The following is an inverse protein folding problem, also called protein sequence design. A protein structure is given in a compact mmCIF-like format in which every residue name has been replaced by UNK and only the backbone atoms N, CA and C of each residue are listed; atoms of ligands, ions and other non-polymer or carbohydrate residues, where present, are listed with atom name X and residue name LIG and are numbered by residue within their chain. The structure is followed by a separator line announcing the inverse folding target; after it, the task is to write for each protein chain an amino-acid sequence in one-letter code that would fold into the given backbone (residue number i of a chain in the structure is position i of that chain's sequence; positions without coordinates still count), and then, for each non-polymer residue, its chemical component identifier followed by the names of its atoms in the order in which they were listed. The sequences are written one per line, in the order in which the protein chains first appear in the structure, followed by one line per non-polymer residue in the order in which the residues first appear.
data_IF_434302802705
#
_entry.id   IF_434302802705
#
_cell.length_a   1.000
_cell.length_b   1.000
_cell.length_c   1.000
_cell.angle_alpha   90.00
_cell.angle_beta   90.00
_cell.angle_gamma   90.00
#
_symmetry.space_group_name_H-M   'P 1'
#
loop_
_entity.id
_entity.type
_entity.pdbx_description
1 polymer ?
#
# COMPACT_ATOMS: atom_id res chain seq x y z
N UNK A 1 11.26 -18.03 22.63
CA UNK A 1 12.32 -17.28 22.90
C UNK A 1 13.19 -17.33 21.80
N UNK A 2 14.03 -16.12 21.75
CA UNK A 2 14.82 -15.73 20.63
C UNK A 2 15.90 -14.99 21.34
N UNK A 3 17.13 -15.13 20.71
CA UNK A 3 18.61 -14.76 21.38
C UNK A 3 18.15 -13.24 21.27
N UNK A 4 18.75 -12.46 22.22
CA UNK A 4 18.95 -11.15 22.65
C UNK A 4 19.22 -10.60 21.24
N UNK A 5 19.13 -9.20 21.21
CA UNK A 5 19.67 -7.97 20.32
C UNK A 5 19.71 -6.59 20.38
N UNK A 6 20.11 -5.90 19.74
CA UNK A 6 20.52 -4.65 20.19
C UNK A 6 20.53 -4.17 18.53
N UNK A 7 18.88 -3.40 18.23
CA UNK A 7 18.50 -3.16 16.58
C UNK A 7 19.95 -2.07 16.35
N UNK A 8 19.95 -2.08 15.21
CA UNK A 8 20.38 -0.82 14.36
C UNK A 8 19.13 0.04 13.62
N UNK A 9 18.93 0.94 14.39
CA UNK A 9 17.36 1.55 13.87
C UNK A 9 18.07 2.70 12.96
N UNK A 10 17.05 3.00 12.31
CA UNK A 10 17.29 4.32 11.39
C UNK A 10 15.88 4.72 11.09
N UNK A 11 15.40 6.04 10.93
CA UNK A 11 14.28 6.61 11.02
C UNK A 11 13.38 5.94 9.39
N UNK A 12 12.08 6.05 9.81
CA UNK A 12 11.49 5.32 8.59
C UNK A 12 11.63 6.25 7.35
N UNK A 13 11.82 7.72 7.26
CA UNK A 13 11.90 8.74 6.42
C UNK A 13 13.61 8.35 5.73
N UNK A 14 14.42 8.14 6.39
CA UNK A 14 15.45 7.42 5.88
C UNK A 14 15.63 5.92 4.68
N UNK A 15 14.61 5.42 5.37
CA UNK A 15 14.35 3.70 4.86
C UNK A 15 12.93 3.49 3.75
N UNK A 16 12.51 4.43 3.19
CA UNK A 16 11.38 4.70 3.09
C UNK A 16 11.62 5.31 2.19
N UNK A 17 11.51 7.08 2.49
CA UNK A 17 12.09 8.25 1.62
C UNK A 17 10.43 8.59 1.02
N UNK A 18 10.68 9.81 0.19
CA UNK A 18 9.56 10.17 -0.28
C UNK A 18 9.03 9.92 -1.66
N UNK A 19 10.03 9.19 -2.39
CA UNK A 19 9.80 8.87 -4.22
C UNK A 19 9.12 7.37 -4.23
N UNK A 20 9.55 6.59 -3.49
CA UNK A 20 9.23 5.20 -3.55
C UNK A 20 7.54 4.82 -3.43
N UNK A 21 6.61 4.75 -4.02
CA UNK A 21 5.16 4.23 -4.00
C UNK A 21 5.23 3.55 -2.79
N UNK A 22 4.01 3.94 -1.94
CA UNK A 22 3.56 3.54 -0.51
C UNK A 22 1.96 3.45 -1.01
N UNK A 23 1.58 2.19 -0.07
CA UNK A 23 0.60 1.94 -0.05
C UNK A 23 0.06 2.53 1.60
N UNK A 24 -0.24 3.77 1.92
CA UNK A 24 -0.91 4.41 2.30
C UNK A 24 -2.41 3.86 2.46
N UNK A 25 -2.37 3.52 4.26
CA UNK A 25 -4.11 3.34 4.47
C UNK A 25 -4.56 4.66 4.93
N UNK A 26 -6.04 4.68 4.71
CA UNK A 26 -6.47 5.57 4.61
C UNK A 26 -6.39 6.83 6.04
N UNK A 27 -6.03 5.92 6.79
CA UNK A 27 -6.13 6.39 8.41
C UNK A 27 -4.74 7.48 8.66
N UNK A 28 -3.71 7.09 7.76
CA UNK A 28 -2.18 7.28 8.22
C UNK A 28 -1.77 8.33 7.22
N UNK A 29 -2.95 9.02 6.34
CA UNK A 29 -1.93 9.97 5.18
C UNK A 29 -1.91 11.54 5.92
N UNK A 30 -2.75 12.15 6.80
CA UNK A 30 -1.50 13.51 7.64
C UNK A 30 -0.35 13.03 8.05
N UNK A 31 -0.31 12.05 8.98
CA UNK A 31 0.87 11.15 9.63
C UNK A 31 2.47 11.52 8.82
N UNK A 32 1.70 11.00 7.41
CA UNK A 32 2.94 10.55 6.91
C UNK A 32 2.94 11.36 5.45
N UNK A 33 3.04 12.68 5.40
CA UNK A 33 2.60 13.67 4.43
C UNK A 33 3.59 13.57 3.58
N UNK A 34 5.13 12.90 4.00
CA UNK A 34 6.12 13.19 3.42
C UNK A 34 5.99 11.70 2.02
N UNK A 35 5.72 10.87 2.35
CA UNK A 35 5.76 9.27 1.83
C UNK A 35 4.58 9.52 0.52
N UNK A 36 4.76 9.32 -1.10
CA UNK A 36 4.39 9.81 -1.63
C UNK A 36 3.17 7.85 -1.73
N UNK A 37 1.47 8.25 -1.96
CA UNK A 37 0.59 7.44 -2.27
C UNK A 37 1.14 6.95 -3.70
N UNK A 38 1.19 5.63 -4.47
CA UNK A 38 1.27 4.96 -5.52
C UNK A 38 0.25 5.42 -6.66
N UNK A 39 0.54 5.94 -7.48
CA UNK A 39 0.13 6.33 -8.40
C UNK A 39 -1.27 5.66 -9.03
N UNK A 40 -1.99 5.85 -10.11
CA UNK A 40 -2.73 5.11 -11.39
C UNK A 40 -3.17 5.77 -12.73
N UNK A 41 -2.71 5.47 -13.21
CA UNK A 41 -3.29 5.80 -14.97
C UNK A 41 -3.87 4.80 -15.54
N UNK A 42 -4.98 5.31 -16.42
CA UNK A 42 -5.23 4.55 -17.80
C UNK A 42 -6.17 3.02 -16.88
N UNK A 43 -6.41 2.94 -15.97
CA UNK A 43 -6.79 1.88 -14.92
C UNK A 43 -6.03 0.87 -14.41
N UNK A 44 -4.65 1.41 -14.35
CA UNK A 44 -3.55 0.40 -14.09
C UNK A 44 -3.17 1.22 -12.87
N UNK A 45 -2.47 0.55 -11.46
CA UNK A 45 -2.06 1.22 -10.48
C UNK A 45 -0.55 1.19 -10.83
N UNK A 46 0.30 1.93 -10.01
CA UNK A 46 1.75 1.73 -9.69
C UNK A 46 2.04 1.08 -8.71
N UNK A 47 2.21 -0.41 -9.03
CA UNK A 47 2.94 -1.16 -7.87
C UNK A 47 3.50 -0.56 -6.38
N UNK A 48 2.95 -0.78 -4.89
CA UNK A 48 3.53 -0.59 -4.32
C UNK A 48 4.77 -1.15 -3.73
N UNK A 49 5.61 -0.64 -2.54
CA UNK A 49 7.01 -1.40 -2.47
C UNK A 49 6.79 -1.42 -0.94
N UNK A 50 5.95 -0.64 -0.31
CA UNK A 50 5.89 -0.15 1.35
C UNK A 50 4.50 -0.21 1.56
N UNK A 51 3.69 -0.69 2.54
CA UNK A 51 2.49 -0.34 3.45
C UNK A 51 2.82 0.28 4.91
N UNK A 52 2.42 1.12 4.83
CA UNK A 52 1.95 2.34 6.67
C UNK A 52 0.52 1.66 6.67
N UNK A 53 0.29 1.66 8.28
CA UNK A 53 -0.59 1.18 8.56
C UNK A 53 -0.98 1.61 10.08
N UNK A 54 -2.17 2.03 10.89
CA UNK A 54 -2.41 2.17 11.52
C UNK A 54 -2.18 1.29 12.82
N UNK A 55 -2.15 1.45 14.18
CA UNK A 55 -2.28 0.29 15.26
C UNK A 55 -3.07 -0.86 15.13
N UNK A 56 -2.98 -1.78 15.67
CA UNK A 56 -3.52 -3.22 15.54
C UNK A 56 -5.06 -2.94 15.31
N UNK A 57 -5.66 -2.11 16.58
CA UNK A 57 -7.34 -1.83 16.07
C UNK A 57 -7.60 -1.40 15.35
N UNK A 58 -6.80 0.08 15.26
CA UNK A 58 -7.09 0.86 13.86
C UNK A 58 -7.40 -0.33 12.78
N UNK A 59 -6.58 -0.65 12.58
CA UNK A 59 -6.29 -1.90 11.34
C UNK A 59 -7.05 -2.27 11.13
N UNK A 60 -7.32 -3.34 12.19
CA UNK A 60 -8.56 -4.37 12.07
C UNK A 60 -10.20 -4.20 11.95
N UNK A 61 -10.39 -2.87 12.56
CA UNK A 61 -11.69 -2.07 12.35
C UNK A 61 -11.89 -1.58 11.27
N UNK A 62 -10.93 -0.72 10.61
CA UNK A 62 -10.79 -0.15 9.22
C UNK A 62 -10.47 -0.09 7.69
N UNK A 63 -9.39 -1.15 8.19
CA UNK A 63 -8.99 -1.67 6.69
C UNK A 63 -9.82 -2.63 5.97
N UNK A 64 -10.67 -2.99 6.48
CA UNK A 64 -12.32 -3.36 5.43
C UNK A 64 -12.75 -2.48 4.39
N UNK A 65 -12.66 -1.53 4.51
CA UNK A 65 -13.41 -0.08 3.78
C UNK A 65 -12.11 -0.63 2.14
N UNK A 66 -10.98 -1.20 2.39
CA UNK A 66 -10.12 -0.89 1.50
C UNK A 66 -10.23 -2.59 0.82
N UNK A 67 -11.22 -3.65 1.02
CA UNK A 67 -11.04 -4.70 1.03
C UNK A 67 -11.28 -5.27 -0.39
N UNK A 68 -11.63 -6.27 -0.99
CA UNK A 68 -11.52 -6.84 -1.87
C UNK A 68 -12.96 -6.95 -2.71
N UNK A 69 -14.12 -6.94 -1.34
CA UNK A 69 -15.56 -6.81 -1.62
C UNK A 69 -16.01 -5.22 -1.81
N UNK A 70 -14.89 -4.49 -1.26
CA UNK A 70 -15.20 -2.82 -1.44
C UNK A 70 -14.27 -2.48 -2.62
N UNK A 71 -13.94 -3.47 -3.62
CA UNK A 71 -13.31 -3.13 -4.47
C UNK A 71 -11.42 -2.07 -4.33
N UNK A 72 -11.62 -2.29 -3.26
CA UNK A 72 -10.15 -1.73 -2.55
C UNK A 72 -8.55 -1.91 -2.82
N UNK A 73 -7.53 -1.26 -2.73
CA UNK A 73 -6.46 -1.48 -3.35
C UNK A 73 -5.73 -2.92 -2.15
N UNK A 74 -6.31 -3.15 -1.44
CA UNK A 74 -6.04 -4.28 -0.48
C UNK A 74 -6.26 -5.79 -1.31
N UNK A 75 -7.12 -5.72 -1.84
CA UNK A 75 -7.61 -6.77 -2.89
C UNK A 75 -7.20 -6.92 -4.09
N UNK A 76 -6.21 -5.90 -4.66
CA UNK A 76 -5.26 -6.38 -5.38
C UNK A 76 -3.60 -6.25 -5.36
N UNK A 77 -3.06 -5.78 -3.70
CA UNK A 77 -1.98 -5.96 -3.70
C UNK A 77 -2.24 -7.34 -2.78
N UNK A 78 -2.90 -7.95 -2.56
CA UNK A 78 -3.53 -9.34 -1.78
C UNK A 78 -2.92 -10.51 -2.79
N UNK A 79 -3.65 -10.23 -3.95
CA UNK A 79 -2.93 -11.35 -5.04
C UNK A 79 -1.95 -11.03 -5.77
N UNK A 80 -1.15 -9.93 -5.74
CA UNK A 80 -0.08 -9.40 -6.81
C UNK A 80 1.12 -9.79 -5.16
N UNK A 81 1.29 -8.94 -4.50
CA UNK A 81 2.26 -8.52 -3.69
C UNK A 81 2.16 -9.94 -1.83
N UNK A 82 3.68 -10.26 -1.64
CA UNK A 82 3.81 -10.92 -0.57
C UNK A 82 4.30 -10.00 0.75
N UNK A 83 3.46 -9.48 1.52
CA UNK A 83 3.46 -8.56 2.53
C UNK A 83 5.05 -9.33 3.64
N UNK A 84 5.54 -8.39 4.36
CA UNK A 84 6.47 -8.96 5.24
C UNK A 84 7.14 -7.90 5.94
N UNK A 85 6.42 -8.01 7.33
CA UNK A 85 6.35 -6.88 8.77
C UNK A 85 8.00 -6.47 9.07
N UNK A 86 7.83 -5.51 8.72
CA UNK A 86 9.34 -4.47 9.43
C UNK A 86 9.07 -4.74 11.17
N UNK A 87 10.39 -4.69 11.62
CA UNK A 87 10.22 -4.28 12.76
C UNK A 87 10.84 -2.76 13.13
N UNK A 88 9.69 -2.08 13.57
CA UNK A 88 9.54 -0.76 14.19
C UNK A 88 9.20 -0.06 14.96
N UNK A 89 9.44 1.11 16.01
CA UNK A 89 9.37 1.60 17.27
C UNK A 89 8.86 2.79 17.59
N UNK A 90 8.04 3.30 18.19
CA UNK A 90 8.09 4.62 18.36
C UNK A 90 9.12 5.14 18.71
N UNK A 91 9.48 6.66 18.87
CA UNK A 91 10.76 7.33 18.84
C UNK A 91 10.11 7.86 20.84
N UNK A 92 11.22 7.32 21.77
CA UNK A 92 10.77 7.59 22.99
C UNK A 92 9.58 7.46 23.83
N UNK A 93 8.60 6.47 23.15
CA UNK A 93 7.42 5.98 23.89
C UNK A 93 6.99 4.33 22.98
N UNK A 94 8.40 3.51 23.84
CA UNK A 94 8.75 2.30 23.25
C UNK A 94 7.34 1.14 23.71
N UNK A 95 6.33 1.41 24.23
CA UNK A 95 5.42 0.60 24.78
C UNK A 95 4.00 1.04 24.02
N UNK A 96 3.93 1.67 22.99
CA UNK A 96 2.87 2.38 22.55
C UNK A 96 2.74 1.63 20.87
N UNK A 97 1.89 1.04 20.56
CA UNK A 97 1.45 0.60 19.09
C UNK A 97 1.18 2.17 18.28
N UNK A 98 2.05 2.36 17.80
CA UNK A 98 2.13 3.54 16.72
C UNK A 98 1.41 3.05 15.16
N UNK A 99 1.45 1.73 15.12
CA UNK A 99 1.10 1.00 13.54
C UNK A 99 1.84 0.40 13.12
N UNK A 100 2.38 0.48 12.07
CA UNK A 100 3.51 -0.86 11.68
C UNK A 100 3.78 -0.39 10.25
N UNK A 101 4.82 -0.77 9.72
CA UNK A 101 5.45 -0.61 8.08
C UNK A 101 5.45 -2.29 7.92
N UNK A 102 5.14 -2.79 6.40
CA UNK A 102 5.13 -3.98 5.78
C UNK A 102 6.17 -3.40 4.40
N UNK A 103 6.90 -4.47 4.24
CA UNK A 103 7.48 -4.74 2.79
C UNK A 103 7.16 -5.44 2.10
N UNK A 104 6.46 -4.74 0.40
CA UNK A 104 5.68 -5.80 -0.49
C UNK A 104 6.66 -6.18 -1.11
N UNK A 105 6.41 -7.53 -1.40
CA UNK A 105 7.25 -8.08 -2.50
C UNK A 105 6.16 -8.96 -3.66
N UNK A 106 6.86 -8.40 -4.55
CA UNK A 106 5.91 -9.59 -5.79
C UNK A 106 6.30 -10.81 -5.76
N UNK A 107 4.80 -11.19 -6.16
CA UNK A 107 5.28 -13.13 -6.39
C UNK A 107 6.51 -13.27 -7.45
N UNK A 108 6.45 -12.67 -8.44
CA UNK A 108 7.23 -12.93 -9.43
C UNK A 108 7.91 -11.63 -9.78
N UNK A 109 9.11 -11.30 -9.00
CA UNK A 109 10.06 -10.49 -9.08
C UNK A 109 10.81 -10.22 -10.38
N UNK A 110 10.80 -10.99 -11.21
CA UNK A 110 11.44 -10.43 -12.73
C UNK A 110 10.21 -9.81 -13.28
N UNK A 111 9.21 -9.67 -13.38
CA UNK A 111 8.17 -9.38 -13.90
C UNK A 111 8.45 -8.27 -13.99
N UNK A 112 8.38 -7.12 -14.96
CA UNK A 112 8.06 -5.63 -15.78
C UNK A 112 6.75 -4.79 -15.62
N UNK A 113 6.55 -4.24 -15.55
CA UNK A 113 5.07 -3.01 -15.93
C UNK A 113 4.98 -3.16 -17.32
N UNK A 114 3.24 -3.20 -17.32
CA UNK A 114 3.32 -4.12 -18.85
C UNK A 114 3.22 -3.00 -19.75
N UNK A 115 3.37 -2.87 -21.16
CA UNK A 115 3.58 -1.90 -22.50
C UNK A 115 1.96 -1.55 -22.45
N UNK A 116 1.36 -0.33 -22.72
CA UNK A 116 0.31 -0.27 -22.54
C UNK A 116 0.14 0.48 -24.11
N UNK A 117 -0.87 -0.21 -24.93
CA UNK A 117 -0.95 0.56 -26.09
C UNK A 117 -2.13 1.46 -26.21
N UNK A 118 -2.39 2.71 -26.24
CA UNK A 118 -3.46 3.76 -25.80
C UNK A 118 -4.11 4.40 -27.04
N UNK A 119 -4.94 4.62 -27.23
CA UNK A 119 -5.93 5.02 -28.33
C UNK A 119 -6.70 6.13 -28.14
N UNK A 120 -7.38 6.79 -28.80
CA UNK A 120 -8.75 8.25 -28.87
C UNK A 120 -10.09 7.62 -29.43
N UNK A 121 -10.50 8.00 -28.56
CA UNK A 121 -12.34 7.38 -29.54
C UNK A 121 -12.95 8.29 -28.84
N UNK A 122 -14.34 8.87 -29.58
CA UNK A 122 -15.44 9.93 -29.32
C UNK A 122 -16.58 8.79 -28.91
N UNK A 123 -17.12 9.10 -28.45
CA UNK A 123 -18.16 8.17 -27.68
C UNK A 123 -19.38 9.42 -27.12
N UNK A 124 -20.63 8.97 -26.94
CA UNK A 124 -21.75 9.76 -27.02
C UNK A 124 -22.11 9.42 -25.46
N UNK A 125 -22.90 10.61 -24.94
CA UNK A 125 -23.47 10.83 -23.77
C UNK A 125 -23.99 9.96 -22.92
N UNK A 126 -24.66 9.07 -23.42
CA UNK A 126 -25.39 7.79 -22.89
C UNK A 126 -24.92 6.32 -23.17
N UNK A 127 -23.50 6.67 -23.67
CA UNK A 127 -22.59 5.18 -23.94
C UNK A 127 -21.95 4.62 -22.55
N UNK A 128 -22.39 3.17 -22.79
CA UNK A 128 -21.63 2.56 -21.78
C UNK A 128 -21.07 1.14 -22.40
N UNK A 129 -19.80 0.95 -22.21
CA UNK A 129 -18.75 0.10 -21.84
C UNK A 129 -19.38 -1.13 -22.11
N UNK A 130 -19.88 -1.50 -20.92
CA UNK A 130 -20.25 -2.52 -19.91
C UNK A 130 -20.55 -2.45 -18.82
N UNK A 131 -21.36 -3.02 -17.90
CA UNK A 131 -21.93 -3.43 -16.75
C UNK A 131 -20.55 -3.52 -15.34
N UNK A 132 -20.77 -2.46 -14.36
CA UNK A 132 -19.50 -2.50 -13.62
C UNK A 132 -20.29 -3.87 -12.89
N UNK A 133 -18.86 -5.21 -12.68
CA UNK A 133 -18.61 -6.07 -11.83
C UNK A 133 -19.01 -5.99 -10.43
N UNK A 134 -19.92 -6.14 -9.70
CA UNK A 134 -19.92 -6.47 -8.01
C UNK A 134 -19.00 -7.23 -7.76
N UNK A 135 -18.15 -7.06 -6.66
CA UNK A 135 -17.02 -8.40 -6.14
C UNK A 135 -17.97 -9.58 -5.61
#
# INVERSE_FOLDING_TARGET
MTPPRIPQLRTLQDVVGSQDPVLLDWLVGLAFPCQRPFAHQYGVTEVPKWRILPDRFGAEANSPVMDYLGGGPLGISELLLRPSSVPTYLKDDWFRDWGSLQRLTPWYPDATPARLDLGTAIRGGLWSPAPLRHS
#
